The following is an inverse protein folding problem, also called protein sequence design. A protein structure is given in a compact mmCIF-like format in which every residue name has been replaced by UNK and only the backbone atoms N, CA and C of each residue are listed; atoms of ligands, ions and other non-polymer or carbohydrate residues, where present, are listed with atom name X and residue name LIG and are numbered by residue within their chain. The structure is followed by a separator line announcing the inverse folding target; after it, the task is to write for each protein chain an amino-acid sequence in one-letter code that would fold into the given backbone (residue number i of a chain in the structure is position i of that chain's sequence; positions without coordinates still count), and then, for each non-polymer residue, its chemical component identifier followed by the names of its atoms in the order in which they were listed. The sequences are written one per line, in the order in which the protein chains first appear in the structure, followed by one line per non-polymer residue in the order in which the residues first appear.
data_IF_275638320566
#
_entry.id   IF_275638320566
#
_cell.length_a   1.000
_cell.length_b   1.000
_cell.length_c   1.000
_cell.angle_alpha   90.00
_cell.angle_beta   90.00
_cell.angle_gamma   90.00
#
_symmetry.space_group_name_H-M   'P 1'
#
loop_
_entity.id
_entity.type
_entity.pdbx_description
1 polymer ?
#
# COMPACT_ATOMS: atom_id res chain seq x y z
N UNK A 1 48.90 14.43 -43.73
CA UNK A 1 48.47 15.13 -41.87
C UNK A 1 47.95 15.27 -41.74
N UNK A 2 47.41 16.17 -42.68
CA UNK A 2 46.13 17.49 -41.95
C UNK A 2 44.73 16.18 -42.20
N UNK A 3 44.48 15.33 -42.88
CA UNK A 3 43.47 14.33 -42.99
C UNK A 3 43.02 13.86 -42.17
N UNK A 4 44.35 12.86 -41.18
CA UNK A 4 44.13 12.21 -40.30
C UNK A 4 44.01 12.97 -39.45
N UNK A 5 44.34 14.23 -38.77
CA UNK A 5 43.86 15.15 -37.56
C UNK A 5 42.34 15.43 -37.58
N UNK A 6 42.06 15.65 -38.51
CA UNK A 6 40.26 15.49 -38.83
C UNK A 6 39.81 14.80 -38.52
N UNK A 7 39.86 13.39 -39.24
CA UNK A 7 39.02 11.87 -39.18
C UNK A 7 39.31 11.32 -37.59
N UNK A 8 40.71 11.51 -37.19
CA UNK A 8 41.10 11.45 -35.20
C UNK A 8 39.91 12.13 -34.42
N UNK A 9 40.16 13.58 -34.81
CA UNK A 9 38.86 14.63 -33.54
C UNK A 9 37.61 14.30 -34.14
N UNK A 10 37.11 14.11 -34.98
CA UNK A 10 35.68 13.34 -35.59
C UNK A 10 35.36 12.18 -34.83
N UNK A 11 36.41 10.65 -34.49
CA UNK A 11 36.08 10.22 -34.04
C UNK A 11 35.91 10.49 -32.48
N UNK A 12 36.97 11.45 -31.60
CA UNK A 12 37.24 11.79 -30.70
C UNK A 12 35.66 12.73 -29.88
N UNK A 13 34.91 13.34 -31.18
CA UNK A 13 34.31 14.23 -30.87
C UNK A 13 32.41 12.87 -30.35
N UNK A 14 32.30 12.06 -31.49
CA UNK A 14 31.61 11.31 -31.50
C UNK A 14 31.52 10.25 -30.12
N UNK A 15 32.75 9.71 -29.88
CA UNK A 15 33.16 9.04 -28.42
C UNK A 15 32.73 9.66 -27.41
N UNK A 16 32.86 10.94 -27.26
CA UNK A 16 32.83 11.46 -25.98
C UNK A 16 31.14 12.22 -26.43
N UNK A 17 30.54 12.12 -27.28
CA UNK A 17 29.11 12.49 -27.61
C UNK A 17 28.37 11.15 -26.55
N UNK A 18 28.64 10.33 -27.27
CA UNK A 18 28.07 9.02 -26.68
C UNK A 18 28.41 8.51 -25.61
N UNK A 19 29.47 8.70 -24.62
CA UNK A 19 30.01 8.98 -23.20
C UNK A 19 28.91 10.00 -22.44
N UNK A 20 29.02 10.90 -22.44
CA UNK A 20 28.49 11.60 -22.22
C UNK A 20 26.52 12.06 -22.39
N UNK A 21 26.14 11.00 -23.35
CA UNK A 21 24.79 10.95 -23.04
C UNK A 21 24.28 9.64 -22.31
N UNK A 22 25.42 8.28 -22.22
CA UNK A 22 25.14 7.85 -21.31
C UNK A 22 25.55 7.93 -19.96
N UNK A 23 26.44 8.49 -19.86
CA UNK A 23 26.37 9.84 -18.42
C UNK A 23 24.92 10.14 -17.75
N UNK A 24 24.55 11.21 -18.98
CA UNK A 24 23.50 12.09 -18.33
C UNK A 24 22.30 10.74 -18.17
N UNK A 25 22.26 10.08 -18.95
CA UNK A 25 21.01 8.62 -18.70
C UNK A 25 21.08 8.01 -17.48
N UNK A 26 22.20 7.66 -16.87
CA UNK A 26 22.69 6.80 -15.73
C UNK A 26 22.24 7.86 -14.63
N UNK A 27 22.72 9.19 -14.70
CA UNK A 27 22.54 10.34 -13.93
C UNK A 27 20.87 11.01 -13.75
N UNK A 28 20.18 10.52 -14.47
CA UNK A 28 18.77 11.27 -14.75
C UNK A 28 17.64 9.77 -14.29
N UNK A 29 18.62 8.56 -14.42
CA UNK A 29 17.94 7.46 -13.95
C UNK A 29 17.73 7.29 -12.75
N UNK A 30 19.56 7.65 -11.59
CA UNK A 30 20.00 7.33 -10.20
C UNK A 30 18.97 8.43 -9.45
N UNK A 31 18.98 9.25 -10.20
CA UNK A 31 18.21 10.65 -9.60
C UNK A 31 16.62 10.56 -9.65
N UNK A 32 16.13 9.80 -10.83
CA UNK A 32 14.83 9.66 -10.52
C UNK A 32 14.22 7.92 -9.87
N UNK A 33 15.32 7.29 -9.76
CA UNK A 33 14.63 6.44 -8.75
C UNK A 33 15.59 6.62 -7.14
N UNK A 34 16.18 8.15 -6.55
CA UNK A 34 15.83 8.37 -5.73
C UNK A 34 14.83 8.75 -4.48
N UNK A 35 14.23 8.29 -3.55
CA UNK A 35 13.13 8.20 -2.74
C UNK A 35 12.83 6.93 -2.23
N UNK A 36 11.42 7.08 -1.81
CA UNK A 36 10.86 6.06 -1.27
C UNK A 36 9.44 6.42 -0.98
N UNK A 37 8.93 4.97 -1.31
CA UNK A 37 7.12 4.95 -1.08
C UNK A 37 7.28 4.63 0.56
N UNK A 38 6.69 5.71 1.09
CA UNK A 38 6.06 5.82 2.90
C UNK A 38 4.87 5.87 2.79
N UNK A 39 4.38 4.53 3.68
CA UNK A 39 3.03 4.04 4.07
C UNK A 39 2.60 4.46 5.99
N UNK A 40 1.84 5.40 5.82
CA UNK A 40 1.26 5.50 6.55
C UNK A 40 -0.33 5.13 7.63
N UNK A 41 -0.29 5.08 8.14
CA UNK A 41 -1.85 4.29 8.36
C UNK A 41 -2.50 4.64 9.98
N UNK A 42 -3.95 4.62 9.71
CA UNK A 42 -4.83 5.47 11.31
C UNK A 42 -5.93 4.72 11.26
N UNK A 43 -6.31 3.57 12.32
CA UNK A 43 -7.23 3.00 12.35
C UNK A 43 -8.22 3.95 13.22
N UNK A 44 -9.54 4.00 12.70
CA UNK A 44 -10.38 5.16 12.44
C UNK A 44 -12.13 4.38 12.84
N UNK A 45 -13.06 5.23 13.22
CA UNK A 45 -14.35 4.28 13.04
C UNK A 45 -15.00 3.81 11.72
N UNK A 46 -15.71 3.35 11.71
CA UNK A 46 -16.16 2.49 10.59
C UNK A 46 -17.44 3.96 10.50
N UNK A 47 -17.35 4.11 9.11
CA UNK A 47 -17.72 4.41 8.62
C UNK A 47 -19.77 4.66 8.93
N UNK A 48 -20.36 3.59 8.91
CA UNK A 48 -21.56 3.12 8.87
C UNK A 48 -22.33 2.88 10.35
N UNK A 49 -21.50 2.01 11.16
CA UNK A 49 -21.69 1.67 12.15
C UNK A 49 -20.80 2.23 13.54
N UNK A 50 -19.91 3.09 13.21
CA UNK A 50 -19.40 3.82 14.30
C UNK A 50 -18.52 2.87 15.18
N UNK A 51 -17.96 2.00 14.71
CA UNK A 51 -17.91 0.73 15.54
C UNK A 51 -15.80 1.02 15.03
N UNK A 52 -14.96 0.46 16.29
CA UNK A 52 -13.70 0.63 16.16
C UNK A 52 -13.09 -0.88 15.26
N UNK A 53 -11.61 -0.51 15.14
CA UNK A 53 -11.51 -2.10 14.60
C UNK A 53 -11.41 -3.33 15.26
N UNK A 54 -12.17 -4.51 15.62
CA UNK A 54 -11.85 -5.25 16.49
C UNK A 54 -13.00 -6.86 15.58
N UNK A 55 -13.44 -7.54 16.19
CA UNK A 55 -14.40 -8.73 16.39
C UNK A 55 -15.37 -8.33 16.91
N UNK A 56 -16.81 -8.59 15.99
CA UNK A 56 -18.13 -8.28 16.46
C UNK A 56 -18.77 -9.40 16.20
N UNK A 57 -19.55 -10.24 16.44
CA UNK A 57 -20.65 -10.79 16.94
C UNK A 57 -22.00 -10.87 16.53
N UNK A 58 -22.26 -10.98 15.53
CA UNK A 58 -23.83 -11.17 15.05
C UNK A 58 -24.84 -12.47 15.81
N UNK A 59 -26.19 -12.30 15.35
CA UNK A 59 -26.72 -13.87 16.18
C UNK A 59 -26.42 -14.83 14.65
N UNK A 60 -25.66 -14.79 14.08
CA UNK A 60 -25.52 -15.88 12.72
C UNK A 60 -23.86 -15.80 12.72
N UNK A 61 -23.28 -14.82 12.99
CA UNK A 61 -21.91 -14.93 12.28
C UNK A 61 -20.96 -13.93 13.22
N UNK A 62 -19.42 -14.30 13.24
CA UNK A 62 -18.68 -13.42 13.55
C UNK A 62 -18.22 -12.99 12.61
N UNK A 63 -17.53 -11.36 12.96
CA UNK A 63 -16.81 -10.73 11.67
C UNK A 63 -15.43 -10.07 12.15
N UNK A 64 -14.43 -10.25 11.56
CA UNK A 64 -13.45 -9.41 11.82
C UNK A 64 -13.54 -8.01 10.94
N UNK A 65 -13.30 -6.55 11.47
CA UNK A 65 -13.49 -5.47 10.69
C UNK A 65 -12.40 -4.47 11.20
N UNK A 66 -11.62 -3.84 9.94
CA UNK A 66 -10.78 -3.02 10.24
C UNK A 66 -10.82 -1.58 9.30
N UNK A 67 -11.28 -0.88 9.93
CA UNK A 67 -11.89 0.59 9.23
C UNK A 67 -10.51 1.32 9.57
N UNK A 68 -9.83 1.74 8.08
CA UNK A 68 -8.39 2.21 8.20
C UNK A 68 -7.84 3.53 7.35
N UNK A 69 -7.49 4.40 7.95
CA UNK A 69 -6.98 5.39 6.89
C UNK A 69 -5.57 5.03 6.47
N UNK A 70 -5.34 5.57 5.47
CA UNK A 70 -4.01 5.53 4.89
C UNK A 70 -2.99 6.60 3.89
N UNK A 71 -2.33 6.98 4.65
CA UNK A 71 -1.47 7.84 3.91
C UNK A 71 -0.31 7.49 3.02
N UNK A 72 0.32 7.45 1.45
CA UNK A 72 1.01 7.25 0.72
C UNK A 72 1.56 7.93 0.43
N UNK A 73 2.90 8.45 0.73
CA UNK A 73 3.59 9.51 0.36
C UNK A 73 4.80 8.74 -0.40
N UNK A 74 4.70 9.42 -2.04
CA UNK A 74 5.61 9.43 -3.06
C UNK A 74 6.90 10.19 -2.70
N UNK A 75 8.29 9.94 -2.73
CA UNK A 75 9.62 10.48 -2.69
C UNK A 75 10.15 10.51 -3.24
N UNK A 76 9.56 9.70 -4.28
CA UNK A 76 10.29 9.45 -5.68
C UNK A 76 10.13 10.75 -6.72
N UNK A 77 11.10 11.36 -7.79
CA UNK A 77 10.77 12.01 -8.59
C UNK A 77 9.81 11.57 -9.80
N UNK A 78 9.19 10.08 -10.01
CA UNK A 78 8.28 9.36 -10.89
C UNK A 78 7.34 8.68 -10.23
N UNK A 79 5.89 9.13 -10.66
CA UNK A 79 5.19 8.14 -10.66
C UNK A 79 5.49 6.81 -9.85
N UNK A 80 4.57 6.09 -8.75
CA UNK A 80 4.57 4.92 -8.09
C UNK A 80 3.47 4.24 -7.96
N UNK A 81 3.12 3.20 -7.99
CA UNK A 81 2.35 2.38 -7.78
C UNK A 81 1.80 1.46 -6.85
N UNK A 82 1.03 1.39 -5.84
CA UNK A 82 0.76 1.03 -4.33
C UNK A 82 -0.68 0.10 -4.86
N UNK A 83 -0.48 -1.00 -5.66
CA UNK A 83 -1.59 -2.07 -5.75
C UNK A 83 -1.85 -3.22 -4.92
N UNK A 84 -3.01 -3.05 -4.78
CA UNK A 84 -4.28 -4.97 -4.26
C UNK A 84 -3.71 -4.12 -2.96
N UNK A 85 -3.77 -3.17 -1.85
CA UNK A 85 -3.92 -2.80 -0.39
C UNK A 85 -5.05 -3.78 0.22
N UNK A 86 -4.05 -4.59 0.96
CA UNK A 86 -5.05 -5.64 1.61
C UNK A 86 -4.67 -5.75 3.19
N UNK A 87 -5.42 -6.40 3.96
CA UNK A 87 -4.89 -6.88 4.81
C UNK A 87 -4.13 -8.65 4.76
N UNK A 88 -3.45 -9.15 5.57
CA UNK A 88 -3.01 -10.44 5.57
C UNK A 88 -3.38 -10.98 6.84
N UNK A 89 -4.03 -12.15 7.12
CA UNK A 89 -4.01 -13.09 8.43
C UNK A 89 -3.35 -13.88 8.14
N UNK A 90 -2.29 -13.94 9.22
CA UNK A 90 -1.07 -15.29 9.28
C UNK A 90 -1.54 -15.31 10.74
N UNK A 91 -0.61 -16.87 10.42
CA UNK A 91 -0.77 -18.07 11.76
C UNK A 91 0.47 -18.93 11.53
N UNK A 92 1.49 -18.24 13.04
CA UNK A 92 2.78 -18.64 12.95
C UNK A 92 3.77 -18.21 11.51
N UNK A 93 3.45 -16.90 11.05
CA UNK A 93 4.46 -16.55 9.99
C UNK A 93 3.84 -16.93 8.69
N UNK A 94 2.61 -17.87 8.44
CA UNK A 94 2.24 -18.28 7.31
C UNK A 94 0.88 -17.29 6.63
N UNK A 95 0.51 -16.87 5.96
CA UNK A 95 -0.71 -16.14 4.67
C UNK A 95 -1.68 -17.37 5.27
N UNK A 96 -3.07 -17.05 5.93
CA UNK A 96 -4.25 -17.60 6.01
C UNK A 96 -5.23 -17.33 4.83
N UNK A 97 -5.63 -16.65 5.10
CA UNK A 97 -6.21 -15.63 3.94
C UNK A 97 -6.45 -14.30 4.02
N UNK A 98 -6.48 -13.41 2.78
CA UNK A 98 -6.65 -11.83 3.01
C UNK A 98 -7.92 -11.44 2.94
N UNK A 99 -7.84 -10.43 3.57
CA UNK A 99 -9.89 -9.82 3.76
C UNK A 99 -10.10 -9.66 2.84
N UNK A 100 -11.69 -9.46 3.02
CA UNK A 100 -12.48 -8.98 1.65
C UNK A 100 -12.24 -7.24 1.59
N UNK A 101 -11.88 -6.30 0.45
CA UNK A 101 -11.74 -5.47 0.50
C UNK A 101 -13.60 -4.45 0.73
N UNK A 102 -14.03 -3.71 1.11
CA UNK A 102 -15.28 -3.30 1.24
C UNK A 102 -15.24 -1.86 0.30
N UNK A 103 -15.81 -1.93 -0.84
CA UNK A 103 -15.83 -0.81 -2.10
C UNK A 103 -16.60 0.12 -1.77
N UNK A 104 -17.73 0.10 -0.73
CA UNK A 104 -18.75 1.08 -1.33
C UNK A 104 -19.61 1.03 0.15
N UNK A 105 -20.06 1.93 0.94
CA UNK A 105 -21.03 2.43 1.91
C UNK A 105 -22.31 3.38 1.75
N UNK A 106 -23.32 3.14 2.39
CA UNK A 106 -24.24 3.80 2.22
C UNK A 106 -24.38 4.99 3.46
N UNK A 107 -24.51 5.92 2.98
CA UNK A 107 -24.88 7.36 4.38
C UNK A 107 -26.01 8.37 3.28
N UNK A 108 -26.68 8.17 4.50
CA UNK A 108 -27.87 9.24 4.35
C UNK A 108 -28.58 9.03 2.95
N UNK A 109 -28.69 7.82 2.39
CA UNK A 109 -29.39 7.13 1.00
C UNK A 109 -28.10 7.34 0.10
N UNK A 110 -26.91 7.91 -0.04
CA UNK A 110 -26.04 8.34 -1.07
C UNK A 110 -25.33 7.00 -1.13
N UNK A 111 -24.46 6.38 -2.04
CA UNK A 111 -23.35 5.86 -1.73
C UNK A 111 -22.59 6.51 -1.84
N UNK A 112 -21.66 6.40 -1.07
CA UNK A 112 -19.98 6.67 -0.87
C UNK A 112 -19.18 5.45 -1.36
N UNK A 113 -17.95 6.29 -1.89
CA UNK A 113 -17.03 4.68 -2.11
C UNK A 113 -15.93 5.15 -1.06
N UNK A 114 -14.81 3.76 -0.51
CA UNK A 114 -14.08 3.59 -0.06
C UNK A 114 -12.58 3.76 -1.18
N UNK A 115 -11.58 3.71 -0.88
CA UNK A 115 -10.21 3.74 -1.58
C UNK A 115 -10.22 4.86 -2.66
N UNK A 116 -10.20 4.47 -4.17
CA UNK A 116 -9.93 5.32 -4.83
C UNK A 116 -11.45 4.56 -5.76
N UNK A 117 -12.41 5.54 -5.75
CA UNK A 117 -13.20 5.08 -6.32
C UNK A 117 -13.52 3.69 -6.27
N UNK A 118 -13.59 3.27 -5.40
CA UNK A 118 -14.15 1.46 -4.87
C UNK A 118 -12.46 0.90 -5.35
N UNK A 119 -11.38 1.56 -5.36
CA UNK A 119 -9.98 0.87 -5.74
C UNK A 119 -9.62 1.00 -4.65
N UNK A 120 -8.51 -0.50 -4.29
CA UNK A 120 -7.36 -0.16 -3.48
C UNK A 120 -6.02 -0.22 -3.48
N UNK A 121 -6.10 0.01 -5.21
CA UNK A 121 -4.80 0.63 -6.19
C UNK A 121 -4.89 2.18 -6.25
N UNK A 122 -3.70 2.50 -6.32
CA UNK A 122 -2.82 3.77 -6.02
C UNK A 122 -2.34 4.49 -7.21
N UNK A 123 -2.27 5.14 -7.70
CA UNK A 123 -1.19 5.74 -8.74
C UNK A 123 -0.79 7.30 -7.73
N UNK A 124 0.33 7.13 -7.19
CA UNK A 124 0.85 8.30 -6.81
C UNK A 124 1.86 8.81 -7.65
N UNK A 125 1.41 10.90 -7.86
CA UNK A 125 2.62 11.25 -8.57
C UNK A 125 3.53 11.78 -8.00
N UNK A 126 4.56 12.16 -8.64
CA UNK A 126 6.13 12.38 -8.18
C UNK A 126 5.79 13.54 -6.86
N UNK A 127 6.65 13.18 -6.02
CA UNK A 127 6.59 14.08 -4.56
C UNK A 127 5.03 14.55 -4.48
N UNK A 128 4.33 13.15 -4.13
CA UNK A 128 2.50 13.42 -4.21
C UNK A 128 2.53 12.56 -2.46
N UNK A 129 1.86 13.12 -1.53
CA UNK A 129 1.14 12.45 -0.91
C UNK A 129 -0.76 12.10 -1.25
N UNK A 130 -0.80 11.05 -1.40
CA UNK A 130 -2.61 10.40 -1.10
C UNK A 130 -3.03 10.49 0.15
N UNK A 131 -4.33 10.54 0.63
CA UNK A 131 -4.65 9.84 1.82
C UNK A 131 -5.77 8.92 0.86
N UNK A 132 -6.31 8.17 1.61
CA UNK A 132 -7.52 7.15 1.29
C UNK A 132 -8.42 6.36 2.38
N UNK A 133 -9.48 6.60 2.43
CA UNK A 133 -10.09 6.02 3.18
C UNK A 133 -10.55 4.25 3.34
N UNK A 134 -10.04 3.54 4.03
CA UNK A 134 -10.23 1.99 3.74
C UNK A 134 -11.27 1.02 4.61
N UNK A 135 -11.69 0.13 4.47
CA UNK A 135 -12.64 -0.68 5.58
C UNK A 135 -12.03 -2.05 4.58
N UNK A 136 -11.96 -2.94 5.82
CA UNK A 136 -11.74 -4.49 5.48
C UNK A 136 -12.20 -5.21 6.04
N UNK A 137 -12.96 -6.19 5.49
CA UNK A 137 -13.74 -7.18 6.79
C UNK A 137 -13.59 -8.70 6.70
N UNK A 138 -13.62 -9.85 7.44
CA UNK A 138 -13.37 -11.25 6.98
C UNK A 138 -14.55 -11.80 7.74
N UNK A 139 -15.27 -12.65 7.09
CA UNK A 139 -16.20 -13.55 8.21
C UNK A 139 -15.20 -14.89 8.90
N UNK A 140 -15.87 -15.21 9.94
CA UNK A 140 -15.13 -16.39 10.75
C UNK A 140 -14.91 -17.77 10.12
N UNK A 141 -16.15 -17.42 9.38
CA UNK A 141 -16.87 -18.74 8.16
C UNK A 141 -16.24 -18.98 7.45
N UNK A 142 -15.58 -17.86 6.43
CA UNK A 142 -14.63 -17.95 5.61
C UNK A 142 -13.44 -18.29 5.93
N UNK A 143 -12.98 -18.91 6.77
CA UNK A 143 -11.54 -19.58 7.19
C UNK A 143 -11.55 -20.91 8.06
N UNK A 144 -13.28 -21.15 8.22
CA UNK A 144 -13.66 -22.46 8.78
C UNK A 144 -13.08 -22.37 10.67
N UNK A 145 -13.27 -20.83 10.99
CA UNK A 145 -13.01 -20.89 11.88
C UNK A 145 -11.75 -20.78 12.72
N UNK A 146 -10.93 -20.84 12.01
CA UNK A 146 -9.35 -20.88 12.13
C UNK A 146 -9.23 -19.65 13.08
N UNK A 147 -8.01 -19.60 13.96
CA UNK A 147 -7.65 -18.65 14.34
C UNK A 147 -6.23 -18.29 13.45
N UNK A 148 -6.14 -17.09 13.97
CA UNK A 148 -4.36 -16.16 13.23
C UNK A 148 -4.19 -15.20 14.46
N UNK A 149 -2.65 -15.10 14.43
CA UNK A 149 -2.00 -14.50 15.73
C UNK A 149 -1.32 -13.02 14.78
N UNK A 150 -1.57 -13.08 13.75
CA UNK A 150 -0.99 -11.38 13.03
C UNK A 150 -1.63 -10.87 11.59
N UNK A 151 -1.82 -9.89 11.95
CA UNK A 151 -2.43 -8.76 10.51
C UNK A 151 -1.60 -8.30 10.04
N UNK A 152 -1.31 -8.32 8.63
CA UNK A 152 -0.09 -7.52 7.99
C UNK A 152 -0.82 -6.76 7.10
N UNK A 153 -0.42 -5.21 6.87
CA UNK A 153 -0.66 -4.39 5.47
C UNK A 153 -0.01 -5.09 4.49
N UNK A 154 -0.20 -5.35 3.09
CA UNK A 154 0.36 -5.86 2.27
C UNK A 154 -0.32 -5.03 0.91
N UNK A 155 0.74 -5.18 0.26
CA UNK A 155 0.41 -4.35 -1.14
C UNK A 155 1.45 -5.07 -2.33
N UNK A 156 1.62 -4.35 -3.32
CA UNK A 156 2.47 -5.01 -5.02
C UNK A 156 2.87 -3.43 -5.06
N UNK A 157 4.20 -3.54 -5.21
CA UNK A 157 4.85 -2.25 -6.30
C UNK A 157 4.58 -2.11 -7.35
N UNK A 158 5.03 -1.15 -8.24
CA UNK A 158 5.54 -1.38 -9.97
C UNK A 158 6.31 -2.56 -10.24
N UNK A 159 6.67 -2.87 -9.47
CA UNK A 159 7.59 -4.70 -9.83
C UNK A 159 7.31 -5.42 -9.63
N UNK A 160 6.16 -5.47 -9.49
CA UNK A 160 4.95 -6.72 -8.73
C UNK A 160 5.56 -7.26 -7.38
N UNK A 161 6.40 -6.58 -6.83
CA UNK A 161 6.92 -7.07 -5.63
C UNK A 161 5.99 -7.05 -3.98
N UNK A 162 5.59 -7.82 -4.06
CA UNK A 162 4.91 -8.05 -3.09
C UNK A 162 5.75 -7.75 -1.58
N UNK A 163 4.43 -6.74 -0.76
CA UNK A 163 5.39 -6.20 0.71
C UNK A 163 4.58 -6.45 1.61
N UNK A 164 4.75 -6.83 2.79
CA UNK A 164 3.96 -7.23 3.71
C UNK A 164 4.68 -6.66 5.45
N UNK A 165 4.38 -6.34 6.09
CA UNK A 165 4.44 -5.48 7.12
C UNK A 165 3.57 -5.58 8.61
N UNK A 166 3.65 -6.35 9.71
CA UNK A 166 2.51 -6.42 10.71
C UNK A 166 2.17 -4.63 11.56
N UNK A 167 0.94 -4.68 11.01
CA UNK A 167 -0.14 -4.22 11.64
C UNK A 167 -0.65 -4.35 12.73
N UNK A 168 -1.52 -5.45 13.31
CA UNK A 168 -1.83 -5.49 14.48
C UNK A 168 -0.94 -7.13 14.66
N UNK A 169 -1.18 -7.52 16.80
CA UNK A 169 -1.02 -8.91 17.03
C UNK A 169 -1.93 -9.18 17.28
N UNK A 170 -2.78 -10.30 17.53
CA UNK A 170 -3.95 -10.94 17.71
C UNK A 170 -3.63 -12.16 18.84
N UNK A 171 -4.24 -11.57 20.39
CA UNK A 171 -3.89 -12.78 21.03
C UNK A 171 -4.91 -13.57 21.18
N UNK A 172 -6.37 -13.18 20.71
CA UNK A 172 -7.60 -13.90 21.03
C UNK A 172 -8.56 -13.75 19.63
N UNK A 173 -8.32 -14.41 18.50
CA UNK A 173 -8.88 -14.40 17.62
C UNK A 173 -10.08 -14.62 17.65
N UNK A 174 -11.35 -14.17 17.02
CA UNK A 174 -12.45 -14.19 17.26
C UNK A 174 -13.09 -14.38 18.48
N UNK A 175 -12.41 -13.81 19.18
CA UNK A 175 -13.65 -13.27 20.57
C UNK A 175 -13.36 -11.99 20.63
N UNK A 176 -15.09 -11.50 20.78
CA UNK A 176 -15.61 -10.29 20.85
C UNK A 176 -14.36 -8.82 21.14
N UNK A 177 -13.83 -8.42 21.06
CA UNK A 177 -13.31 -7.32 21.27
C UNK A 177 -12.88 -6.01 20.23
N UNK A 178 -13.49 -4.71 21.07
CA UNK A 178 -13.70 -3.46 20.53
C UNK A 178 -11.99 -2.80 21.01
N UNK A 179 -11.24 -2.24 20.18
CA UNK A 179 -9.81 -1.73 20.58
C UNK A 179 -9.82 -0.65 20.15
N UNK A 180 -9.72 0.44 20.84
CA UNK A 180 -9.30 1.80 21.08
C UNK A 180 -8.86 1.55 19.20
N UNK A 181 -9.28 3.21 18.48
CA UNK A 181 -8.46 4.07 17.00
C UNK A 181 -7.46 4.63 17.98
N UNK A 182 -6.76 4.86 16.94
CA UNK A 182 -5.18 5.30 16.98
C UNK A 182 -5.47 7.13 17.00
N UNK A 183 -4.97 7.56 17.84
CA UNK A 183 -4.77 8.61 18.11
C UNK A 183 -4.07 9.58 16.77
N UNK A 184 -3.00 8.88 16.49
CA UNK A 184 -1.80 9.70 15.65
C UNK A 184 -1.44 8.54 14.57
N UNK A 185 -1.41 9.18 13.32
CA UNK A 185 -0.68 7.69 12.32
C UNK A 185 0.89 7.38 12.64
N UNK A 186 0.66 6.01 12.09
CA UNK A 186 1.92 5.23 12.38
C UNK A 186 2.53 5.03 10.90
N UNK A 187 3.72 5.27 10.92
CA UNK A 187 4.74 4.67 10.11
C UNK A 187 4.57 3.48 9.94
N UNK A 188 4.54 2.10 8.76
CA UNK A 188 3.93 1.04 8.43
C UNK A 188 5.35 0.62 7.28
N UNK A 189 5.20 1.47 6.55
CA UNK A 189 6.91 1.49 5.69
C UNK A 189 6.87 2.98 5.51
#
# INVERSE_FOLDING_TARGET
MQIDVMVFGGIISILSSVVSFFCQQYWLNWRSNKGEIKIYTKTVYDKVDKVPWGFYETSSETFFIVPLWIEIQNTKSIKQIVRDVNLGLFLEGRLIKKTTQINSFIKKGVTEMYGDNGSYSFLIDANEIGRYDLSFILRKSEIGGKGFDEVKLMYFDLDDNQHAKTLFKINDAWKETKNSIDEDWRRVF
#
